data_IF_761496591305
#
_entry.id   IF_761496591305
#
_cell.length_a   1.000
_cell.length_b   1.000
_cell.length_c   1.000
_cell.angle_alpha   90.00
_cell.angle_beta   90.00
_cell.angle_gamma   90.00
#
_symmetry.space_group_name_H-M   'P 1'
#
loop_
_entity.id
_entity.type
_entity.pdbx_description
1 polymer ?
#
# COMPACT_ATOMS: atom_id res chain seq x y z
N UNK A 1 -42.20 -25.95 -8.96
CA UNK A 1 -40.58 -26.00 -8.13
C UNK A 1 -40.82 -24.42 -7.34
N UNK A 2 -40.13 -24.41 -6.49
CA UNK A 2 -40.33 -23.29 -4.98
C UNK A 2 -38.93 -22.32 -5.28
N UNK A 3 -38.79 -21.37 -5.52
CA UNK A 3 -37.72 -20.30 -5.31
C UNK A 3 -37.64 -19.53 -3.84
N UNK A 4 -36.33 -19.61 -3.13
CA UNK A 4 -36.42 -18.82 -2.04
C UNK A 4 -35.42 -17.65 -1.99
N UNK A 5 -35.72 -16.60 -1.83
CA UNK A 5 -34.37 -15.80 -1.72
C UNK A 5 -34.17 -15.31 -0.70
N UNK A 6 -33.42 -15.26 -0.08
CA UNK A 6 -32.52 -14.91 1.27
C UNK A 6 -31.72 -13.97 1.35
N UNK A 7 -32.04 -12.45 1.88
CA UNK A 7 -31.01 -11.28 1.78
C UNK A 7 -30.80 -11.40 3.57
N UNK A 8 -29.44 -10.98 3.73
CA UNK A 8 -28.58 -11.03 4.89
C UNK A 8 -27.78 -10.07 4.62
N UNK A 9 -28.51 -8.77 5.84
CA UNK A 9 -27.26 -7.83 5.78
C UNK A 9 -26.40 -8.20 7.12
N UNK A 10 -25.51 -7.91 6.91
CA UNK A 10 -24.63 -7.71 8.51
C UNK A 10 -24.69 -6.83 9.60
N UNK A 11 -24.75 -5.70 8.42
CA UNK A 11 -24.81 -4.62 9.07
C UNK A 11 -26.18 -3.71 9.55
N UNK A 12 -26.46 -3.60 10.26
CA UNK A 12 -28.37 -2.27 10.55
C UNK A 12 -28.36 -1.11 9.32
N UNK A 13 -27.07 -0.83 9.08
CA UNK A 13 -27.07 0.45 8.28
C UNK A 13 -27.68 0.38 6.57
N UNK A 14 -27.60 -0.46 6.23
CA UNK A 14 -27.76 -1.14 4.88
C UNK A 14 -29.22 -0.93 4.24
N UNK A 15 -28.91 0.22 3.59
CA UNK A 15 -30.39 0.91 2.88
C UNK A 15 -31.17 -0.22 1.70
N UNK A 16 -30.87 -1.48 2.10
CA UNK A 16 -31.95 -2.26 1.30
C UNK A 16 -31.35 -3.27 0.38
N UNK A 17 -31.70 -4.08 0.04
CA UNK A 17 -31.12 -4.72 -1.07
C UNK A 17 -32.26 -4.43 -2.54
N UNK A 18 -31.74 -4.22 -3.68
CA UNK A 18 -32.01 -3.86 -4.96
C UNK A 18 -31.74 -5.36 -5.81
N UNK A 19 -32.54 -6.10 -6.07
CA UNK A 19 -32.90 -7.19 -7.60
C UNK A 19 -33.38 -6.36 -8.67
N UNK A 20 -32.54 -6.40 -9.71
CA UNK A 20 -32.46 -5.86 -10.96
C UNK A 20 -32.37 -7.35 -12.14
N UNK A 21 -33.06 -7.53 -13.02
CA UNK A 21 -32.75 -8.45 -14.03
C UNK A 21 -32.28 -9.84 -13.64
N UNK A 22 -33.68 -10.68 -12.85
CA UNK A 22 -33.64 -11.95 -12.16
C UNK A 22 -33.66 -12.71 -13.59
N UNK A 23 -32.53 -13.83 -13.80
CA UNK A 23 -32.52 -14.86 -14.85
C UNK A 23 -32.38 -15.95 -14.16
N UNK A 24 -33.54 -16.84 -14.72
CA UNK A 24 -33.74 -17.89 -14.32
C UNK A 24 -33.46 -19.23 -15.30
N UNK A 25 -32.56 -19.93 -15.07
CA UNK A 25 -32.32 -20.76 -16.56
C UNK A 25 -32.06 -22.44 -15.82
N UNK A 26 -32.31 -23.31 -16.42
CA UNK A 26 -32.09 -24.41 -16.24
C UNK A 26 -30.95 -24.83 -15.82
N UNK A 27 -30.65 -25.87 -14.96
CA UNK A 27 -28.78 -25.57 -14.17
C UNK A 27 -28.24 -26.38 -15.37
N UNK A 28 -26.88 -26.32 -15.51
CA UNK A 28 -26.44 -27.43 -17.02
C UNK A 28 -26.08 -28.81 -16.11
N UNK A 29 -26.49 -29.25 -16.86
CA UNK A 29 -26.13 -31.33 -16.73
C UNK A 29 -24.97 -31.19 -15.60
N UNK A 30 -23.80 -30.89 -16.16
CA UNK A 30 -22.75 -30.89 -15.97
C UNK A 30 -22.17 -29.76 -14.61
N UNK A 31 -20.44 -30.07 -13.90
CA UNK A 31 -20.70 -28.66 -13.62
C UNK A 31 -20.69 -27.36 -14.77
N UNK A 32 -20.71 -26.55 -13.52
CA UNK A 32 -20.29 -24.81 -14.01
C UNK A 32 -19.29 -24.38 -13.22
N UNK A 33 -17.77 -23.63 -13.56
CA UNK A 33 -17.30 -22.90 -12.81
C UNK A 33 -17.76 -21.44 -13.20
N UNK A 34 -17.71 -20.87 -12.29
CA UNK A 34 -18.30 -19.56 -12.01
C UNK A 34 -16.98 -18.57 -10.62
N UNK A 35 -16.28 -17.56 -11.30
CA UNK A 35 -15.61 -17.05 -10.47
C UNK A 35 -16.05 -15.48 -10.15
N UNK A 36 -16.03 -15.03 -9.18
CA UNK A 36 -16.84 -13.82 -8.36
C UNK A 36 -16.14 -12.76 -9.17
N UNK A 37 -15.06 -12.62 -9.80
CA UNK A 37 -15.05 -11.34 -10.46
C UNK A 37 -14.87 -11.43 -11.68
N UNK A 38 -14.49 -10.53 -12.63
CA UNK A 38 -14.28 -10.27 -14.56
C UNK A 38 -13.18 -10.32 -14.37
N UNK A 39 -12.03 -9.72 -13.81
CA UNK A 39 -10.50 -9.69 -14.17
C UNK A 39 -10.22 -9.39 -13.09
N UNK A 40 -8.82 -8.69 -12.72
CA UNK A 40 -8.29 -8.98 -11.57
C UNK A 40 -6.80 -7.47 -11.81
N UNK A 41 -6.61 -6.33 -11.47
CA UNK A 41 -5.09 -6.00 -11.89
C UNK A 41 -4.69 -5.98 -10.59
N UNK A 42 -3.08 -6.37 -10.83
CA UNK A 42 -2.35 -6.02 -9.65
C UNK A 42 -2.42 -4.07 -9.24
N UNK A 43 -2.35 -3.49 -10.17
CA UNK A 43 -1.78 -2.14 -10.56
C UNK A 43 0.20 -2.01 -10.46
N UNK A 44 0.19 -1.46 -9.82
CA UNK A 44 1.40 -0.60 -9.94
C UNK A 44 2.26 -1.26 -9.54
N UNK A 45 3.49 -2.12 -9.38
CA UNK A 45 3.85 -3.07 -8.61
C UNK A 45 5.72 -2.77 -8.68
N UNK A 46 6.58 -2.48 -7.12
CA UNK A 46 7.55 -1.89 -7.38
C UNK A 46 8.81 -3.59 -8.00
N UNK A 47 9.59 -3.05 -8.16
CA UNK A 47 10.92 -3.50 -8.62
C UNK A 47 11.20 -4.53 -7.72
N UNK A 48 11.16 -5.69 -8.04
CA UNK A 48 11.29 -7.23 -7.00
C UNK A 48 10.33 -7.54 -6.13
N UNK A 49 8.93 -6.76 -6.14
CA UNK A 49 7.92 -6.67 -4.95
C UNK A 49 7.05 -7.49 -5.94
N UNK A 50 6.05 -8.17 -4.69
CA UNK A 50 4.80 -9.16 -5.45
C UNK A 50 3.65 -8.37 -4.25
N UNK A 51 2.11 -8.34 -5.26
CA UNK A 51 0.76 -7.90 -5.08
C UNK A 51 0.16 -9.35 -5.16
N UNK A 52 -1.09 -9.24 -3.95
CA UNK A 52 -2.25 -10.49 -3.75
C UNK A 52 -2.76 -10.01 -3.37
N UNK A 53 -3.73 -10.76 -4.56
CA UNK A 53 -5.38 -10.12 -4.35
C UNK A 53 -6.01 -10.22 -3.27
N UNK A 54 -7.14 -9.88 -2.90
CA UNK A 54 -8.06 -9.93 -1.87
C UNK A 54 -8.64 -11.28 -2.04
N UNK A 55 -9.13 -11.94 -1.16
CA UNK A 55 -10.14 -13.18 -1.29
C UNK A 55 -10.73 -13.63 -2.77
N UNK A 56 -10.46 -14.16 -3.87
CA UNK A 56 -11.32 -14.41 -4.50
C UNK A 56 -12.30 -15.83 -4.31
N UNK A 57 -13.35 -16.13 -5.01
CA UNK A 57 -13.94 -17.29 -5.21
C UNK A 57 -14.20 -18.22 -6.00
N UNK A 58 -14.34 -19.10 -6.45
CA UNK A 58 -14.67 -20.16 -7.27
C UNK A 58 -15.81 -21.12 -6.80
N UNK A 59 -16.99 -20.81 -7.35
CA UNK A 59 -18.07 -21.49 -7.41
C UNK A 59 -18.26 -22.69 -8.18
N UNK A 60 -18.82 -23.96 -8.06
CA UNK A 60 -19.51 -24.95 -8.61
C UNK A 60 -20.87 -24.96 -8.24
N UNK A 61 -21.75 -23.95 -9.35
CA UNK A 61 -22.82 -23.55 -9.95
C UNK A 61 -23.59 -25.05 -10.25
N UNK A 62 -22.76 -25.64 -10.85
CA UNK A 62 -23.53 -26.96 -11.53
C UNK A 62 -24.19 -27.99 -10.61
N UNK A 63 -24.81 -28.71 -11.33
CA UNK A 63 -25.55 -30.08 -10.28
C UNK A 63 -24.52 -30.88 -9.99
N UNK A 64 -23.34 -31.09 -10.70
CA UNK A 64 -22.64 -32.26 -10.72
C UNK A 64 -21.14 -31.67 -10.27
N UNK A 65 -20.18 -32.85 -9.36
CA UNK A 65 -18.40 -32.59 -8.93
C UNK A 65 -18.23 -32.29 -10.00
N UNK A 66 -17.35 -31.41 -9.80
CA UNK A 66 -16.17 -30.90 -11.09
C UNK A 66 -14.79 -31.30 -10.07
N UNK A 67 -13.81 -31.49 -11.04
CA UNK A 67 -12.32 -31.83 -10.34
C UNK A 67 -11.53 -30.96 -11.08
N UNK A 68 -10.76 -29.79 -10.25
CA UNK A 68 -10.13 -28.98 -11.35
C UNK A 68 -8.90 -30.05 -11.92
N UNK A 69 -8.22 -29.87 -12.79
CA UNK A 69 -7.69 -30.90 -13.89
C UNK A 69 -5.98 -29.81 -13.95
N UNK A 70 -6.00 -28.44 -14.47
CA UNK A 70 -4.89 -27.72 -14.55
C UNK A 70 -5.50 -25.95 -13.99
N UNK A 71 -4.37 -25.79 -13.25
CA UNK A 71 -4.73 -23.94 -13.83
C UNK A 71 -3.39 -23.43 -13.73
N UNK A 72 -3.18 -22.54 -14.90
CA UNK A 72 -2.01 -22.03 -15.33
C UNK A 72 -2.32 -20.55 -15.81
N UNK A 73 -1.21 -20.54 -16.14
CA UNK A 73 -1.24 -18.92 -16.63
C UNK A 73 0.44 -19.47 -17.67
N UNK A 74 -0.13 -18.13 -18.79
CA UNK A 74 1.77 -17.95 -19.78
C UNK A 74 2.45 -17.20 -19.32
N UNK A 75 2.56 -15.91 -18.37
CA UNK A 75 3.53 -15.28 -17.94
C UNK A 75 4.06 -16.13 -16.33
N UNK A 76 5.28 -16.37 -16.07
CA UNK A 76 5.88 -16.64 -14.81
C UNK A 76 5.35 -15.34 -13.99
N UNK A 77 5.31 -14.88 -13.71
CA UNK A 77 4.93 -13.18 -13.19
C UNK A 77 3.48 -13.52 -12.53
N UNK A 78 2.81 -13.85 -12.93
CA UNK A 78 1.14 -14.83 -12.25
C UNK A 78 1.21 -15.87 -11.28
N UNK A 79 0.71 -15.88 -10.46
CA UNK A 79 0.77 -17.03 -9.42
C UNK A 79 -0.76 -17.06 -8.88
N UNK A 80 -1.25 -18.76 -8.17
CA UNK A 80 -2.51 -18.44 -7.17
C UNK A 80 -2.49 -19.76 -6.73
N UNK A 81 -3.34 -19.61 -5.03
CA UNK A 81 -3.13 -20.49 -4.36
C UNK A 81 -4.27 -21.73 -4.58
N UNK A 82 -4.92 -21.52 -5.22
CA UNK A 82 -5.59 -22.50 -6.55
C UNK A 82 -5.22 -23.37 -7.40
N UNK A 83 -5.22 -24.90 -6.98
CA UNK A 83 -4.25 -25.61 -7.48
C UNK A 83 -5.11 -27.06 -8.22
N UNK A 84 -4.71 -27.56 -8.71
CA UNK A 84 -5.17 -29.04 -9.56
C UNK A 84 -5.38 -30.31 -8.66
N UNK A 85 -6.35 -31.29 -8.98
CA UNK A 85 -6.78 -32.35 -7.97
C UNK A 85 -7.81 -31.73 -6.91
N UNK A 86 -8.24 -30.10 -6.73
CA UNK A 86 -9.42 -29.52 -6.01
C UNK A 86 -10.58 -30.44 -6.23
N UNK A 87 -11.50 -30.90 -5.85
CA UNK A 87 -12.93 -31.29 -6.24
C UNK A 87 -13.94 -30.36 -5.87
N UNK A 88 -14.80 -30.14 -6.26
CA UNK A 88 -16.02 -29.05 -5.87
C UNK A 88 -17.12 -29.97 -5.94
N UNK A 89 -17.89 -30.26 -4.92
CA UNK A 89 -19.47 -30.43 -5.12
C UNK A 89 -20.36 -29.29 -5.32
N UNK A 90 -21.79 -30.35 -6.18
CA UNK A 90 -22.18 -29.27 -6.48
C UNK A 90 -22.41 -28.34 -5.38
N UNK A 91 -23.05 -26.63 -5.57
CA UNK A 91 -22.64 -25.58 -4.91
C UNK A 91 -21.82 -25.03 -3.59
N UNK A 92 -20.66 -26.22 -4.26
CA UNK A 92 -19.59 -25.69 -3.22
C UNK A 92 -18.27 -24.83 -4.19
N UNK A 93 -17.86 -23.91 -3.20
CA UNK A 93 -16.89 -23.18 -3.38
C UNK A 93 -15.48 -22.82 -2.84
N UNK A 94 -14.51 -22.35 -3.62
CA UNK A 94 -13.30 -22.69 -2.77
C UNK A 94 -12.60 -20.85 -2.81
N UNK A 95 -12.59 -20.81 -1.76
CA UNK A 95 -11.17 -19.37 -1.81
C UNK A 95 -10.14 -19.27 -2.27
N UNK A 96 -9.73 -18.54 -3.06
CA UNK A 96 -8.09 -18.54 -3.80
C UNK A 96 -7.65 -17.03 -3.87
N UNK A 97 -6.25 -16.60 -3.87
CA UNK A 97 -5.94 -15.72 -4.29
C UNK A 97 -5.19 -16.03 -5.54
N UNK A 98 -4.52 -14.36 -6.20
CA UNK A 98 -3.64 -14.51 -7.36
C UNK A 98 -2.39 -13.27 -6.70
N UNK A 99 -1.40 -13.31 -7.04
CA UNK A 99 -0.02 -13.26 -7.11
C UNK A 99 0.43 -12.54 -8.45
N UNK A 100 0.79 -11.33 -8.39
CA UNK A 100 1.60 -10.89 -9.28
C UNK A 100 2.90 -10.32 -8.26
N UNK A 101 4.49 -11.07 -9.29
CA UNK A 101 5.46 -10.41 -9.15
C UNK A 101 5.89 -9.52 -9.94
N UNK A 102 6.12 -8.60 -9.46
CA UNK A 102 7.11 -7.79 -11.07
C UNK A 102 8.46 -8.10 -11.43
N UNK A 103 9.25 -8.72 -10.81
CA UNK A 103 10.16 -9.02 -11.33
C UNK A 103 11.56 -7.95 -11.39
N UNK A 104 12.38 -8.31 -12.93
CA UNK A 104 12.96 -7.42 -12.85
C UNK A 104 12.84 -6.54 -14.07
N UNK A 105 11.68 -6.72 -14.76
CA UNK A 105 11.01 -6.51 -15.82
C UNK A 105 10.48 -5.14 -15.61
N UNK A 106 10.82 -3.90 -16.25
CA UNK A 106 9.74 -2.62 -16.38
C UNK A 106 8.66 -2.62 -17.48
N UNK A 107 7.58 -3.40 -17.50
CA UNK A 107 6.59 -2.85 -18.54
C UNK A 107 5.17 -3.77 -17.88
N UNK A 108 3.91 -3.10 -18.31
CA UNK A 108 3.05 -3.77 -18.12
C UNK A 108 2.82 -4.93 -18.59
N UNK A 109 2.38 -6.23 -17.36
CA UNK A 109 1.95 -7.31 -17.76
C UNK A 109 0.42 -7.72 -18.10
N UNK A 110 0.34 -8.49 -19.04
CA UNK A 110 -0.96 -9.02 -19.17
C UNK A 110 -1.22 -10.41 -19.85
N UNK A 111 -2.09 -11.28 -18.55
CA UNK A 111 -2.10 -12.75 -18.78
C UNK A 111 -3.67 -13.02 -18.63
N UNK A 112 -3.90 -14.42 -18.79
CA UNK A 112 -5.16 -15.04 -18.33
C UNK A 112 -5.32 -16.33 -17.23
N UNK A 113 -5.55 -16.01 -16.99
CA UNK A 113 -5.65 -17.50 -15.65
C UNK A 113 -6.52 -18.43 -16.26
N UNK A 114 -6.46 -19.39 -16.32
CA UNK A 114 -7.09 -20.63 -17.34
C UNK A 114 -6.86 -21.99 -16.08
N UNK A 115 -8.39 -22.01 -15.86
CA UNK A 115 -9.00 -23.57 -14.81
C UNK A 115 -9.61 -24.49 -15.70
N UNK A 116 -9.33 -25.81 -15.63
CA UNK A 116 -9.91 -26.71 -16.22
C UNK A 116 -10.22 -27.84 -15.71
N UNK A 117 -11.00 -28.27 -15.70
CA UNK A 117 -11.56 -29.29 -15.29
C UNK A 117 -12.30 -30.40 -15.85
N UNK A 118 -12.35 -31.86 -15.31
CA UNK A 118 -13.14 -33.24 -15.52
C UNK A 118 -14.21 -33.03 -16.13
N UNK A 119 -15.14 -32.33 -15.38
CA UNK A 119 -16.47 -32.64 -15.86
C UNK A 119 -17.32 -30.97 -16.30
N UNK A 120 -16.79 -29.93 -16.46
CA UNK A 120 -17.51 -28.67 -16.64
C UNK A 120 -16.36 -28.17 -17.99
N UNK A 121 -16.90 -26.97 -18.63
CA UNK A 121 -16.14 -26.27 -19.29
C UNK A 121 -15.34 -25.22 -18.64
N UNK A 122 -13.95 -25.14 -19.25
CA UNK A 122 -12.77 -24.02 -18.35
C UNK A 122 -13.29 -22.75 -18.78
N UNK A 123 -12.64 -22.14 -17.39
CA UNK A 123 -13.14 -20.93 -17.11
C UNK A 123 -11.68 -19.90 -17.02
N UNK A 124 -11.75 -18.88 -17.64
CA UNK A 124 -10.66 -17.94 -17.69
C UNK A 124 -10.93 -16.82 -16.81
N UNK A 125 -10.11 -16.08 -16.26
CA UNK A 125 -9.52 -14.35 -15.89
C UNK A 125 -8.92 -13.96 -16.17
N UNK A 126 -8.66 -12.70 -16.87
CA UNK A 126 -8.06 -11.70 -17.18
C UNK A 126 -7.43 -11.43 -16.14
N UNK A 127 -6.19 -11.20 -16.28
CA UNK A 127 -5.20 -11.08 -15.10
C UNK A 127 -3.96 -9.85 -15.75
N UNK A 128 -3.22 -8.68 -15.08
CA UNK A 128 -2.61 -7.70 -15.53
C UNK A 128 -2.16 -7.20 -14.44
N UNK A 129 -1.13 -6.49 -14.35
CA UNK A 129 0.09 -5.87 -13.41
C UNK A 129 0.95 -4.78 -13.74
N UNK A 130 1.18 -3.68 -13.42
CA UNK A 130 2.42 -2.74 -14.00
C UNK A 130 3.73 -3.06 -13.17
N UNK A 131 4.80 -3.80 -13.46
CA UNK A 131 5.88 -4.23 -13.33
C UNK A 131 6.94 -2.60 -13.65
N UNK A 132 6.90 -1.84 -12.17
CA UNK A 132 8.17 -0.82 -12.57
C UNK A 132 9.82 -1.38 -12.06
N UNK A 133 10.39 -0.19 -13.11
CA UNK A 133 11.26 -0.61 -13.08
C UNK A 133 12.19 -0.40 -12.19
N UNK A 134 13.60 -1.17 -11.89
CA UNK A 134 14.54 -1.31 -10.89
C UNK A 134 15.32 0.75 -10.03
N UNK A 135 14.81 1.44 -11.12
CA UNK A 135 15.06 3.16 -10.83
C UNK A 135 13.61 3.86 -10.54
N UNK A 136 12.47 3.18 -10.26
CA UNK A 136 11.56 3.64 -10.47
C UNK A 136 10.74 3.18 -9.01
N UNK A 137 10.51 4.21 -7.60
CA UNK A 137 9.78 3.97 -6.67
C UNK A 137 8.80 4.42 -6.79
N UNK A 138 7.45 3.75 -6.49
CA UNK A 138 5.78 4.41 -5.91
C UNK A 138 5.77 3.48 -4.64
N UNK A 139 4.84 4.45 -4.29
CA UNK A 139 4.24 4.67 -2.87
C UNK A 139 2.98 4.77 -2.71
N UNK A 140 2.00 4.10 -2.52
CA UNK A 140 0.55 4.14 -2.39
C UNK A 140 0.04 4.00 -0.90
N UNK A 141 1.16 3.86 0.10
CA UNK A 141 1.12 3.74 1.10
C UNK A 141 0.11 2.73 1.92
N UNK A 142 -0.46 1.57 0.60
CA UNK A 142 -1.30 0.54 1.25
C UNK A 142 -0.76 -0.47 2.15
N UNK A 143 0.44 -0.22 2.00
CA UNK A 143 1.60 -0.97 3.38
C UNK A 143 2.06 -0.45 4.68
N UNK A 144 1.25 0.88 4.92
CA UNK A 144 1.16 1.09 5.92
C UNK A 144 0.52 1.01 6.79
N UNK A 145 0.47 1.34 8.21
CA UNK A 145 -0.75 1.09 9.13
C UNK A 145 -1.45 2.04 9.20
N UNK A 146 -2.50 1.21 9.28
CA UNK A 146 -4.21 3.08 9.65
C UNK A 146 -3.62 4.13 10.70
N UNK A 147 -3.46 5.10 10.88
CA UNK A 147 -2.88 6.10 11.73
C UNK A 147 -1.26 6.08 12.07
N UNK A 148 -0.42 5.64 11.22
CA UNK A 148 0.95 6.00 10.82
C UNK A 148 1.10 7.12 11.03
N UNK A 149 1.61 7.99 11.50
CA UNK A 149 2.64 9.21 11.33
C UNK A 149 4.12 9.30 10.59
N UNK A 150 4.58 8.15 10.93
CA UNK A 150 5.94 7.55 10.20
C UNK A 150 5.66 6.52 8.91
N UNK A 151 5.17 6.77 7.70
CA UNK A 151 4.53 6.31 6.52
C UNK A 151 6.32 6.14 6.22
N UNK A 152 5.92 4.64 5.84
CA UNK A 152 7.47 3.55 5.37
C UNK A 152 8.30 4.57 4.22
N UNK A 153 9.80 4.60 3.88
CA UNK A 153 10.08 5.12 3.36
C UNK A 153 10.73 6.66 3.31
N UNK A 154 10.24 7.10 4.14
CA UNK A 154 9.73 8.54 4.50
C UNK A 154 10.31 9.28 6.33
N UNK A 155 11.11 10.21 6.37
CA UNK A 155 10.56 10.90 6.98
C UNK A 155 10.23 11.68 7.58
N UNK A 156 8.95 12.31 8.20
CA UNK A 156 8.21 13.48 8.81
C UNK A 156 8.56 14.27 10.06
N UNK A 157 8.66 15.05 9.42
CA UNK A 157 9.17 16.52 10.62
C UNK A 157 7.70 17.30 10.48
N UNK A 158 7.25 17.52 11.91
CA UNK A 158 6.40 18.15 12.42
C UNK A 158 7.43 19.77 12.82
N UNK A 159 7.37 20.50 12.71
CA UNK A 159 8.30 22.45 12.94
C UNK A 159 7.42 22.94 13.65
N UNK A 160 5.95 22.87 13.51
CA UNK A 160 5.17 23.72 14.51
C UNK A 160 5.10 23.47 15.67
N UNK A 161 5.08 22.08 15.76
CA UNK A 161 5.17 21.12 17.13
C UNK A 161 3.50 21.49 17.77
N UNK A 162 2.42 21.54 16.66
CA UNK A 162 1.03 22.30 17.18
C UNK A 162 -0.02 21.11 16.95
N UNK A 163 -1.04 21.04 17.58
CA UNK A 163 -2.10 19.69 17.79
C UNK A 163 -3.05 20.41 16.46
N UNK A 164 -3.15 19.07 15.66
CA UNK A 164 -3.78 19.26 14.59
C UNK A 164 -5.64 19.75 14.36
N UNK A 165 -6.32 20.22 13.50
CA UNK A 165 -7.74 20.03 13.57
C UNK A 165 -7.79 18.66 13.89
N UNK A 166 -9.22 18.95 14.39
CA UNK A 166 -9.81 17.43 14.03
C UNK A 166 -11.10 17.36 13.61
N UNK A 167 -11.39 16.85 12.47
CA UNK A 167 -12.25 16.38 11.29
C UNK A 167 -13.51 15.86 12.00
N UNK A 168 -14.43 16.51 12.63
CA UNK A 168 -15.41 15.87 13.48
C UNK A 168 -15.81 14.93 12.99
N UNK A 169 -15.94 14.30 12.35
CA UNK A 169 -16.62 13.43 11.66
C UNK A 169 -15.60 12.11 10.97
N UNK A 170 -14.54 11.98 11.20
CA UNK A 170 -13.46 11.00 11.03
C UNK A 170 -13.29 10.47 12.30
N UNK A 171 -13.21 9.38 12.66
CA UNK A 171 -12.15 8.59 13.61
C UNK A 171 -11.42 8.05 12.90
N UNK A 172 -10.02 8.56 13.69
CA UNK A 172 -9.07 7.53 13.27
C UNK A 172 -7.81 8.29 14.59
N UNK A 173 -6.66 7.17 14.68
CA UNK A 173 -5.57 7.10 15.49
C UNK A 173 -4.85 8.54 15.73
N UNK A 174 -4.28 9.22 16.72
CA UNK A 174 -3.74 10.46 16.63
C UNK A 174 -4.27 11.59 16.46
N UNK A 175 -5.84 11.62 16.37
CA UNK A 175 -6.80 12.62 15.77
C UNK A 175 -6.43 13.97 16.78
N UNK A 176 -6.35 14.88 16.20
CA UNK A 176 -6.11 16.26 17.05
C UNK A 176 -4.82 16.07 18.06
N UNK A 177 -3.79 15.23 17.82
CA UNK A 177 -2.83 15.29 18.14
C UNK A 177 -1.42 16.01 17.07
N UNK A 178 0.03 16.12 17.65
CA UNK A 178 0.92 16.71 17.20
C UNK A 178 1.21 15.96 15.96
N UNK A 179 1.44 16.06 14.87
CA UNK A 179 2.10 15.63 13.55
C UNK A 179 2.36 16.22 12.46
N UNK A 180 2.85 15.87 11.56
CA UNK A 180 3.30 16.24 10.38
C UNK A 180 2.39 15.89 8.98
N UNK A 181 2.21 14.37 8.82
CA UNK A 181 1.43 13.59 8.00
C UNK A 181 1.21 12.34 8.65
N UNK A 182 0.22 11.97 8.07
CA UNK A 182 -0.81 10.66 8.64
C UNK A 182 -1.32 9.61 7.56
N UNK A 183 -1.37 8.43 7.28
CA UNK A 183 -2.16 7.65 6.79
C UNK A 183 -3.09 7.11 7.45
N UNK A 184 -4.25 7.51 6.33
CA UNK A 184 -5.72 7.28 6.52
C UNK A 184 -6.12 6.57 5.95
N UNK A 185 -7.48 5.66 6.16
CA UNK A 185 -8.09 4.78 5.18
C UNK A 185 -9.41 5.48 4.62
N UNK A 186 -10.12 5.13 3.96
CA UNK A 186 -11.23 5.52 3.48
C UNK A 186 -12.39 4.85 5.01
N UNK A 187 -12.92 5.32 5.63
CA UNK A 187 -13.65 5.01 6.56
C UNK A 187 -15.46 4.93 6.32
N UNK A 188 -16.20 3.95 6.15
CA UNK A 188 -17.21 3.81 6.20
C UNK A 188 -18.18 4.79 7.13
N UNK A 189 -18.95 5.48 6.13
CA UNK A 189 -19.86 6.35 6.01
C UNK A 189 -20.44 6.18 7.11
N UNK A 190 -20.79 7.03 8.37
CA UNK A 190 -21.59 7.25 9.75
C UNK A 190 -22.99 7.94 8.43
N UNK A 191 -24.18 7.08 8.79
CA UNK A 191 -25.28 7.73 8.65
C UNK A 191 -25.84 9.43 8.35
N UNK A 192 -25.63 9.90 7.51
CA UNK A 192 -26.11 11.02 7.51
C UNK A 192 -24.78 12.05 7.01
N UNK A 193 -23.56 11.77 6.99
CA UNK A 193 -22.20 12.15 6.61
C UNK A 193 -21.92 12.19 5.16
N UNK A 194 -21.75 13.40 5.14
CA UNK A 194 -20.71 14.03 3.59
C UNK A 194 -19.70 13.74 3.45
N UNK A 195 -19.09 12.44 3.56
CA UNK A 195 -17.34 12.21 3.13
C UNK A 195 -17.00 11.90 1.38
N UNK A 196 -17.88 12.04 0.92
CA UNK A 196 -17.52 12.28 -0.10
C UNK A 196 -15.98 12.49 -0.88
N UNK A 197 -15.06 12.94 -0.23
CA UNK A 197 -13.70 13.94 -0.26
C UNK A 197 -12.47 13.09 0.30
N UNK A 198 -12.60 11.76 1.25
CA UNK A 198 -11.62 11.07 1.61
C UNK A 198 -11.50 9.66 0.95
N UNK A 199 -12.00 10.21 -0.41
CA UNK A 199 -11.24 8.74 -1.48
C UNK A 199 -10.33 8.30 -1.84
N UNK A 200 -9.04 7.55 -1.76
CA UNK A 200 -7.84 7.43 -2.21
C UNK A 200 -7.86 7.75 -3.48
N UNK A 201 -6.95 8.13 -3.95
CA UNK A 201 -6.72 7.90 -5.90
C UNK A 201 -6.79 6.58 -6.30
N UNK A 202 -5.69 5.11 -5.55
CA UNK A 202 -5.82 4.28 -5.57
C UNK A 202 -5.92 3.46 -4.32
N UNK A 203 -6.45 2.22 -4.60
CA UNK A 203 -6.00 1.59 -3.12
C UNK A 203 -7.32 2.06 -2.16
N UNK A 204 -6.86 1.21 -0.66
CA UNK A 204 -7.50 1.54 0.28
C UNK A 204 -7.41 2.91 1.27
N UNK A 205 -5.97 3.21 0.78
CA UNK A 205 -5.80 4.10 1.91
C UNK A 205 -4.88 5.88 0.88
N UNK A 206 -4.36 6.48 2.01
CA UNK A 206 -3.78 7.36 1.42
C UNK A 206 -2.90 8.20 2.56
N UNK A 207 -2.29 9.02 1.70
CA UNK A 207 -1.32 10.40 3.03
C UNK A 207 -1.95 11.36 3.31
N UNK A 208 -2.59 12.09 4.57
CA UNK A 208 -3.02 13.65 4.76
C UNK A 208 -2.00 14.02 5.84
N UNK A 209 -2.19 15.55 5.49
CA UNK A 209 -1.56 16.54 6.41
C UNK A 209 -2.70 17.75 6.42
N UNK A 210 -3.01 17.86 7.88
CA UNK A 210 -3.83 18.67 9.18
C UNK A 210 -3.59 19.93 9.23
N UNK A 211 -3.89 20.88 9.30
CA UNK A 211 -4.16 22.10 9.60
C UNK A 211 -3.99 22.44 11.34
N UNK A 212 -3.00 23.32 11.59
CA UNK A 212 -3.44 23.67 12.95
C UNK A 212 -4.37 23.98 13.81
N UNK A 213 -5.08 23.06 14.83
CA UNK A 213 -5.97 23.37 15.64
C UNK A 213 -5.96 25.30 16.06
N UNK A 214 -4.66 25.81 16.07
CA UNK A 214 -4.69 27.26 16.64
C UNK A 214 -5.27 28.14 15.82
N UNK A 215 -5.28 28.03 14.25
CA UNK A 215 -5.45 28.38 13.17
C UNK A 215 -4.15 29.13 12.82
N UNK A 216 -3.18 28.96 12.94
CA UNK A 216 -1.97 29.32 12.51
C UNK A 216 -1.55 28.81 11.12
N UNK A 217 -0.53 29.04 10.73
CA UNK A 217 0.09 28.21 8.97
C UNK A 217 0.65 26.98 9.82
N UNK A 218 -0.10 25.94 9.22
CA UNK A 218 1.20 24.76 9.32
C UNK A 218 2.44 24.54 9.01
N UNK A 219 3.32 23.65 9.50
CA UNK A 219 4.71 23.63 9.03
C UNK A 219 5.23 22.59 8.97
N UNK A 220 4.76 21.46 8.08
CA UNK A 220 4.94 20.14 8.57
C UNK A 220 5.83 19.72 6.81
N UNK A 221 6.64 18.66 7.18
CA UNK A 221 7.40 18.22 6.12
C UNK A 221 7.16 16.53 6.28
N UNK A 222 7.06 16.00 4.73
CA UNK A 222 7.42 14.92 4.48
C UNK A 222 8.75 14.42 3.64
N UNK A 223 9.94 13.61 3.73
CA UNK A 223 11.33 13.89 3.43
C UNK A 223 11.62 12.58 3.01
N UNK A 224 12.20 12.04 1.74
CA UNK A 224 12.15 10.98 1.56
C UNK A 224 13.64 10.70 1.63
N UNK A 225 13.87 9.26 1.71
CA UNK A 225 15.59 8.97 1.88
C UNK A 225 16.08 9.17 0.50
N UNK A 226 17.27 8.96 1.27
CA UNK A 226 18.49 9.65 0.20
C UNK A 226 18.54 8.80 -0.82
N UNK A 227 18.43 9.39 -2.02
CA UNK A 227 18.25 8.79 -3.78
C UNK A 227 19.58 9.81 -4.48
N UNK A 228 19.77 9.20 -5.46
CA UNK A 228 21.04 9.48 -6.89
C UNK A 228 19.93 10.04 -7.73
N UNK A 229 20.15 11.05 -8.23
CA UNK A 229 18.79 11.33 -9.67
C UNK A 229 20.28 11.01 -11.04
N UNK A 230 19.05 10.66 -11.68
CA UNK A 230 19.93 10.08 -13.25
C UNK A 230 19.22 11.12 -13.92
N UNK A 231 19.44 10.90 -15.31
CA UNK A 231 19.01 11.55 -16.24
C UNK A 231 17.74 11.45 -16.55
N UNK A 232 17.01 12.57 -16.67
CA UNK A 232 15.51 12.88 -16.64
C UNK A 232 14.46 11.95 -15.32
N UNK A 233 15.54 12.27 -14.75
CA UNK A 233 15.29 12.55 -12.58
C UNK A 233 13.54 13.33 -12.37
N UNK A 234 12.57 12.55 -12.30
CA UNK A 234 11.33 13.28 -11.84
C UNK A 234 10.45 12.87 -10.40
N UNK A 235 9.97 13.67 -9.78
CA UNK A 235 8.87 12.84 -8.63
C UNK A 235 7.68 13.77 -9.28
N UNK A 236 6.47 12.84 -8.90
CA UNK A 236 5.34 13.55 -9.21
C UNK A 236 4.52 12.06 -8.48
N UNK A 237 3.08 13.02 -7.99
CA UNK A 237 2.28 12.90 -7.20
C UNK A 237 0.88 13.54 -7.82
N UNK A 238 -0.18 12.66 -6.21
CA UNK A 238 -1.44 13.53 -6.80
C UNK A 238 -1.62 13.47 -5.42
N UNK A 239 -2.74 15.31 -5.58
CA UNK A 239 -2.88 15.83 -4.05
C UNK A 239 -4.09 16.65 -4.38
N UNK A 240 -4.71 16.81 -3.64
CA UNK A 240 -6.13 17.38 -3.42
C UNK A 240 -6.47 18.16 -1.88
N UNK A 241 -6.93 19.49 -1.71
CA UNK A 241 -7.69 19.80 -0.90
C UNK A 241 -8.42 19.40 -0.21
N UNK A 242 -9.40 18.80 0.70
CA UNK A 242 -10.73 18.88 0.99
C UNK A 242 -11.21 20.44 1.61
N UNK A 243 -12.91 20.39 1.02
CA UNK A 243 -13.73 21.32 1.16
C UNK A 243 -13.78 22.21 -0.26
N UNK A 244 -14.72 22.42 -0.71
CA UNK A 244 -15.05 22.68 -1.98
C UNK A 244 -15.58 23.85 -2.16
N UNK A 245 -15.78 25.30 -0.62
CA UNK A 245 -16.44 26.12 -0.83
C UNK A 245 -15.96 27.76 -0.97
N UNK A 246 -14.54 27.33 -0.55
CA UNK A 246 -13.93 28.46 0.05
C UNK A 246 -14.83 29.59 1.04
N UNK A 247 -15.47 29.01 1.46
CA UNK A 247 -16.57 29.95 2.26
C UNK A 247 -15.89 30.24 4.08
N UNK A 248 -15.73 28.72 4.67
CA UNK A 248 -15.09 28.28 5.70
C UNK A 248 -13.34 27.87 5.35
N UNK A 249 -13.28 27.04 4.03
CA UNK A 249 -11.09 26.56 4.29
C UNK A 249 -10.56 27.29 3.49
N UNK A 250 -10.00 28.44 3.71
CA UNK A 250 -9.09 28.78 2.75
C UNK A 250 -8.09 27.55 1.87
N UNK A 251 -7.84 27.87 0.73
CA UNK A 251 -7.00 26.86 -0.08
C UNK A 251 -5.59 26.35 0.98
N UNK A 252 -5.28 24.89 0.73
CA UNK A 252 -3.83 24.29 0.93
C UNK A 252 -3.26 24.73 -0.15
N UNK A 253 -1.72 24.88 0.49
CA UNK A 253 -0.74 25.07 -0.10
C UNK A 253 0.89 23.97 0.47
N UNK A 254 1.14 23.82 -0.69
CA UNK A 254 2.56 22.79 -0.54
C UNK A 254 3.66 23.87 -1.22
N UNK A 255 4.52 22.95 -0.91
CA UNK A 255 5.89 23.55 -1.20
C UNK A 255 6.96 22.60 -1.52
N UNK A 256 7.41 21.88 -2.51
CA UNK A 256 8.59 21.04 -3.28
C UNK A 256 9.88 21.22 -2.85
N UNK A 257 10.86 20.95 -2.01
CA UNK A 257 12.20 21.49 -2.27
C UNK A 257 13.04 20.24 -2.01
N UNK A 258 14.32 20.55 -1.90
CA UNK A 258 15.61 19.54 -2.51
C UNK A 258 16.69 20.44 -1.58
N UNK A 259 17.17 18.54 -1.14
CA UNK A 259 18.51 18.83 -0.15
C UNK A 259 19.04 18.03 -0.78
N UNK A 260 20.82 18.85 -1.36
CA UNK A 260 21.63 18.13 -1.88
C UNK A 260 22.81 17.65 -0.67
N UNK A 261 22.61 17.66 0.76
CA UNK A 261 23.25 17.69 1.70
C UNK A 261 22.99 16.17 2.79
N UNK A 262 21.78 16.97 3.79
CA UNK A 262 21.37 16.05 4.39
C UNK A 262 19.69 16.26 4.83
N UNK A 263 18.94 15.48 5.56
CA UNK A 263 17.33 15.36 5.62
C UNK A 263 17.53 16.65 6.55
N UNK A 264 18.08 17.92 7.36
CA UNK A 264 17.34 18.47 8.07
C UNK A 264 16.48 19.56 7.19
N UNK A 265 15.66 19.65 7.89
CA UNK A 265 14.58 20.81 7.15
C UNK A 265 15.34 22.25 6.61
N UNK A 266 16.43 22.88 7.75
CA UNK A 266 17.34 24.16 7.10
C UNK A 266 18.31 23.69 5.68
N UNK A 267 18.46 22.35 5.94
CA UNK A 267 19.04 22.75 4.59
C UNK A 267 18.41 22.22 2.95
N UNK A 268 17.11 22.20 3.02
CA UNK A 268 16.79 21.75 1.73
C UNK A 268 16.23 23.57 1.41
N UNK A 269 16.38 23.32 0.12
CA UNK A 269 15.98 24.50 -0.35
C UNK A 269 14.72 24.43 -1.46
N UNK A 270 13.59 25.04 -1.82
CA UNK A 270 12.60 25.46 -2.41
C UNK A 270 12.53 25.33 -4.04
N UNK A 271 12.16 24.55 -4.57
CA UNK A 271 12.30 24.26 -5.98
C UNK A 271 11.62 25.55 -6.90
N UNK A 272 11.91 25.73 -7.97
CA UNK A 272 11.83 26.50 -8.98
C UNK A 272 10.09 26.29 -9.67
N UNK A 273 9.10 27.25 -8.95
CA UNK A 273 7.38 26.71 -9.73
C UNK A 273 7.03 25.61 -8.62
N UNK A 274 7.73 25.39 -7.68
CA UNK A 274 7.05 24.95 -6.59
C UNK A 274 6.87 25.36 -5.31
N UNK A 275 6.98 26.74 -5.15
CA UNK A 275 6.58 27.33 -3.94
C UNK A 275 5.67 28.07 -3.28
N UNK A 276 4.86 27.39 -2.32
CA UNK A 276 3.34 27.83 -2.17
C UNK A 276 2.36 27.67 -3.29
N UNK A 277 2.79 26.31 -3.68
CA UNK A 277 1.48 26.18 -5.11
C UNK A 277 0.11 25.74 -4.36
N UNK A 278 -0.43 26.42 -5.11
CA UNK A 278 -2.00 25.69 -4.49
C UNK A 278 -2.27 24.43 -4.17
N UNK A 279 -3.23 24.12 -3.76
CA UNK A 279 -3.45 22.40 -3.68
C UNK A 279 -5.02 22.87 -4.38
N UNK A 280 -5.31 22.68 -5.73
CA UNK A 280 -6.66 22.22 -6.40
C UNK A 280 -7.81 21.61 -5.04
N UNK A 281 -8.61 22.20 -4.76
CA UNK A 281 -10.06 21.45 -4.41
C UNK A 281 -10.85 21.35 -5.99
N UNK A 282 -11.53 20.04 -5.90
CA UNK A 282 -12.89 19.42 -6.72
C UNK A 282 -13.86 19.65 -5.99
N UNK A 283 -15.07 19.67 -6.52
CA UNK A 283 -15.95 19.39 -6.21
C UNK A 283 -16.65 18.15 -5.49
N UNK A 284 -17.65 18.23 -4.51
CA UNK A 284 -17.78 17.14 -3.33
C UNK A 284 -18.03 15.73 -3.98
N UNK A 285 -18.57 15.41 -5.08
CA UNK A 285 -19.29 14.48 -6.16
C UNK A 285 -18.39 13.60 -6.33
N UNK A 286 -17.05 13.81 -6.97
CA UNK A 286 -16.62 13.42 -7.58
C UNK A 286 -14.95 12.52 -6.95
N UNK A 287 -15.17 10.98 -6.67
CA UNK A 287 -14.45 10.61 -6.31
C UNK A 287 -13.19 10.30 -6.54
N UNK A 288 -12.36 10.06 -7.40
CA UNK A 288 -11.36 9.76 -7.93
C UNK A 288 -10.85 10.82 -9.26
N UNK A 289 -11.71 11.36 -9.36
CA UNK A 289 -11.44 13.16 -11.03
C UNK A 289 -11.13 13.83 -10.23
N UNK A 290 -10.89 14.27 -8.75
CA UNK A 290 -10.51 15.29 -8.07
C UNK A 290 -9.44 15.45 -7.38
N UNK A 291 -8.35 14.54 -7.81
CA UNK A 291 -6.97 14.60 -8.19
C UNK A 291 -6.20 15.41 -8.62
N UNK A 292 -5.09 15.92 -8.38
CA UNK A 292 -4.66 17.25 -8.95
C UNK A 292 -3.30 16.31 -8.91
N UNK A 293 -2.56 16.46 -9.96
CA UNK A 293 -0.67 15.49 -10.58
C UNK A 293 -0.26 16.88 -10.02
N UNK A 294 0.66 16.76 -9.44
CA UNK A 294 1.74 17.46 -9.62
C UNK A 294 3.36 16.67 -10.42
N UNK A 295 3.82 17.32 -11.62
CA UNK A 295 5.20 16.62 -11.96
C UNK A 295 6.39 17.51 -11.79
N UNK A 296 7.29 17.01 -11.49
CA UNK A 296 8.25 17.91 -10.44
C UNK A 296 10.12 17.42 -11.09
N UNK A 297 10.70 18.33 -12.56
CA UNK A 297 11.44 17.68 -13.21
C UNK A 297 12.83 18.21 -12.23
N UNK A 298 13.56 16.68 -11.65
CA UNK A 298 14.73 16.90 -11.15
C UNK A 298 15.70 16.77 -12.35
N UNK A 299 15.87 16.63 -13.43
CA UNK A 299 16.64 16.51 -14.46
C UNK A 299 17.82 17.41 -14.32
N UNK A 300 18.17 18.59 -13.04
CA UNK A 300 18.54 19.77 -13.25
C UNK A 300 20.03 18.73 -12.02
N UNK A 301 19.42 18.07 -11.41
CA UNK A 301 19.86 17.19 -9.84
C UNK A 301 20.47 15.74 -10.78
N UNK A 302 21.11 15.69 -12.02
CA UNK A 302 21.72 14.37 -12.50
C UNK A 302 22.65 14.12 -11.78
N UNK A 303 23.23 12.64 -11.39
CA UNK A 303 24.11 12.23 -10.79
C UNK A 303 24.56 13.20 -9.48
N UNK A 304 23.21 13.87 -8.75
CA UNK A 304 23.47 13.89 -7.11
C UNK A 304 22.60 13.07 -6.27
N UNK A 305 23.58 13.06 -5.00
CA UNK A 305 22.40 12.30 -4.32
C UNK A 305 21.81 13.61 -3.54
N UNK A 306 20.57 13.33 -3.42
CA UNK A 306 19.74 14.63 -2.99
C UNK A 306 18.65 13.73 -1.86
N UNK A 307 17.85 14.86 -1.34
CA UNK A 307 16.41 13.96 -1.16
C UNK A 307 15.45 15.08 -1.06
N UNK A 308 14.32 14.73 -1.23
CA UNK A 308 13.20 15.53 -1.64
C UNK A 308 12.44 15.64 -0.57
N UNK A 309 11.69 16.54 -0.38
CA UNK A 309 10.50 17.16 0.34
C UNK A 309 9.15 17.78 -0.07
N UNK A 310 7.96 17.27 0.31
CA UNK A 310 6.85 17.83 0.79
C UNK A 310 6.45 18.66 1.75
N UNK A 311 6.33 20.06 1.72
CA UNK A 311 5.96 20.91 3.19
C UNK A 311 4.93 21.40 2.99
N UNK A 312 4.00 20.86 3.31
CA UNK A 312 2.90 21.65 3.78
C UNK A 312 2.97 23.20 4.44
N UNK A 313 2.26 24.19 3.93
CA UNK A 313 2.53 25.07 3.93
C UNK A 313 1.22 26.06 3.80
N UNK A 314 -0.08 25.22 4.59
CA UNK A 314 -1.48 25.78 4.52
C UNK A 314 -1.59 27.04 5.42
N UNK A 315 -2.01 28.17 4.82
CA UNK A 315 -2.20 29.40 6.09
C UNK A 315 -3.33 29.02 6.96
N UNK A 316 -3.29 30.06 7.94
CA UNK A 316 -4.25 30.12 8.78
C UNK A 316 -5.89 29.79 8.48
N UNK A 317 -6.31 29.15 9.39
CA UNK A 317 -8.33 28.06 8.48
C UNK A 317 -7.89 27.29 7.43
N UNK A 318 -7.06 26.48 7.30
CA UNK A 318 -6.86 25.72 5.72
C UNK A 318 -7.40 24.55 7.00
N UNK A 319 -7.94 23.15 6.30
CA UNK A 319 -8.04 22.29 6.75
C UNK A 319 -7.60 20.91 7.08
N UNK A 320 -7.44 20.38 5.58
CA UNK A 320 -6.65 19.13 5.05
C UNK A 320 -6.33 18.96 3.72
N UNK A 321 -5.52 18.46 3.97
CA UNK A 321 -4.75 18.12 2.19
C UNK A 321 -4.30 16.42 2.36
N UNK A 322 -4.88 16.27 0.86
CA UNK A 322 -4.76 15.05 0.86
C UNK A 322 -3.83 14.28 -0.14
N UNK A 323 -2.91 13.30 -0.04
CA UNK A 323 -2.04 12.96 -0.93
C UNK A 323 -1.80 11.75 -1.25
N UNK A 324 -1.57 11.15 -2.58
CA UNK A 324 -1.25 9.56 -2.87
C UNK A 324 -0.42 9.12 -4.19
N UNK A 325 -0.05 8.73 -4.10
CA UNK A 325 0.78 7.83 -5.28
C UNK A 325 1.58 8.56 -5.59
N UNK A 326 2.46 8.91 -4.99
CA UNK A 326 4.41 9.34 -5.46
C UNK A 326 5.16 8.08 -5.85
N UNK A 327 5.65 9.00 -6.89
CA UNK A 327 6.32 8.34 -8.01
C UNK A 327 7.11 8.91 -7.78
N UNK A 328 8.89 8.29 -7.74
CA UNK A 328 10.43 8.82 -7.80
C UNK A 328 10.87 8.17 -9.08
N UNK A 329 10.85 8.83 -9.90
CA UNK A 329 11.41 7.88 -12.07
C UNK A 329 12.72 8.23 -11.86
N UNK A 330 13.65 7.08 -12.28
CA UNK A 330 15.04 7.74 -12.64
C UNK A 330 15.45 8.19 -11.79
N UNK A 331 15.83 7.49 -10.31
CA UNK A 331 16.22 7.80 -9.31
C UNK A 331 17.31 6.19 -9.11
N UNK A 332 18.60 6.01 -8.85
CA UNK A 332 19.49 5.12 -8.02
C UNK A 332 19.09 5.44 -6.69
N UNK A 333 18.67 4.13 -5.66
CA UNK A 333 18.31 4.11 -4.41
C UNK A 333 19.40 3.29 -3.80
N UNK A 334 20.46 4.32 -2.63
CA UNK A 334 20.72 3.15 -1.76
C UNK A 334 19.75 2.37 -1.27
N UNK A 335 20.50 1.17 -0.92
CA UNK A 335 19.14 -0.26 -0.89
C UNK A 335 18.90 0.18 1.25
N UNK A 336 17.74 0.90 0.53
CA UNK A 336 16.85 1.29 1.82
C UNK A 336 15.92 0.01 2.08
N UNK A 337 16.09 -0.90 1.50
CA UNK A 337 14.94 -2.20 1.16
C UNK A 337 16.00 -3.20 2.38
N UNK A 338 17.05 -2.66 3.06
CA UNK A 338 17.80 -3.21 3.83
C UNK A 338 16.49 -3.77 5.47
N UNK A 339 16.34 -4.59 5.09
CA UNK A 339 15.73 -5.34 6.32
C UNK A 339 16.58 -5.44 7.42
N UNK A 340 16.36 -5.28 8.76
CA UNK A 340 17.04 -5.52 9.53
C UNK A 340 16.91 -7.02 9.94
N UNK A 341 18.28 -7.77 10.31
CA UNK A 341 18.47 -9.15 10.62
C UNK A 341 17.96 -9.74 11.60
N UNK A 342 17.38 -10.62 12.04
CA UNK A 342 16.92 -11.26 13.25
C UNK A 342 17.76 -13.07 12.68
N UNK A 343 17.12 -13.11 14.61
CA UNK A 343 17.41 -14.41 15.14
C UNK A 343 16.33 -15.49 14.26
N UNK A 344 16.60 -16.27 13.79
CA UNK A 344 15.70 -17.62 13.42
C UNK A 344 15.94 -18.85 14.20
N UNK A 345 16.71 -18.58 15.41
CA UNK A 345 16.48 -19.83 16.61
C UNK A 345 15.66 -19.12 18.12
N UNK A 346 15.68 -19.62 18.98
CA UNK A 346 15.22 -18.75 19.92
C UNK A 346 15.82 -19.45 21.57
N UNK A 347 16.64 -19.00 21.69
CA UNK A 347 17.57 -19.19 23.11
C UNK A 347 16.63 -19.81 24.49
N UNK A 348 17.31 -21.40 24.79
CA UNK A 348 16.76 -21.84 26.42
C UNK A 348 17.05 -20.60 27.11
N UNK A 349 15.93 -20.99 28.03
CA UNK A 349 16.38 -19.14 28.94
C UNK A 349 16.55 -20.17 30.33
N UNK A 350 16.44 -21.53 30.58
CA UNK A 350 16.69 -22.15 31.56
C UNK A 350 18.39 -22.94 31.81
N UNK A 351 18.73 -22.80 32.83
CA UNK A 351 20.68 -23.83 32.65
C UNK A 351 20.19 -24.42 33.99
N UNK A 352 20.51 -25.99 34.06
CA UNK A 352 21.17 -26.40 35.11
C UNK A 352 22.22 -26.29 35.67
N UNK A 353 22.15 -25.99 37.07
CA UNK A 353 23.62 -26.33 37.88
C UNK A 353 24.33 -27.82 37.64
N UNK A 354 25.81 -27.26 37.30
CA UNK A 354 26.51 -28.24 36.63
C UNK A 354 26.62 -29.06 35.54
N UNK A 355 25.55 -28.78 34.93
CA UNK A 355 25.70 -28.66 33.10
C UNK A 355 25.76 -28.10 32.53
N UNK A 356 26.94 -28.44 31.12
CA UNK A 356 27.55 -27.63 30.16
C UNK A 356 26.35 -27.04 29.91
N UNK A 357 25.69 -25.39 29.89
CA UNK A 357 24.80 -24.83 28.86
C UNK A 357 25.57 -24.55 27.27
N UNK A 358 24.37 -24.87 26.15
CA UNK A 358 25.16 -24.63 25.08
C UNK A 358 23.87 -23.99 24.05
N UNK A 359 24.00 -22.83 23.34
CA UNK A 359 23.32 -22.42 22.27
C UNK A 359 23.66 -22.01 21.08
N UNK A 360 23.06 -22.76 20.14
CA UNK A 360 23.58 -22.61 18.88
C UNK A 360 22.50 -21.50 18.53
N UNK A 361 22.77 -20.64 17.77
CA UNK A 361 21.82 -19.62 16.83
C UNK A 361 21.87 -19.28 15.53
N UNK A 362 21.29 -19.37 15.15
CA UNK A 362 21.33 -18.44 13.38
C UNK A 362 20.76 -17.39 13.67
N UNK A 363 20.89 -16.89 12.15
CA UNK A 363 21.22 -14.99 12.36
C UNK A 363 20.62 -15.51 10.60
N UNK A 364 19.43 -14.84 9.97
CA UNK A 364 18.77 -14.34 9.30
C UNK A 364 18.84 -12.87 8.41
N UNK A 365 19.38 -12.67 7.31
CA UNK A 365 18.74 -11.81 6.60
C UNK A 365 17.99 -11.11 5.63
N UNK A 366 16.57 -10.53 5.48
CA UNK A 366 16.04 -11.21 4.39
C UNK A 366 16.43 -10.24 3.15
N UNK A 367 17.59 -10.12 3.05
CA UNK A 367 18.19 -8.76 1.78
C UNK A 367 19.54 -9.97 1.61
N UNK A 368 19.65 -10.72 2.26
CA UNK A 368 20.86 -11.71 2.52
C UNK A 368 22.14 -10.77 2.36
N UNK A 369 22.20 -9.79 3.31
CA UNK A 369 23.15 -8.85 3.60
C UNK A 369 24.16 -9.91 4.20
N UNK A 370 25.62 -10.12 4.24
CA UNK A 370 26.51 -10.17 5.28
C UNK A 370 26.44 -9.73 6.78
N UNK A 371 26.38 -11.26 7.54
CA UNK A 371 26.02 -10.75 8.98
C UNK A 371 26.91 -11.05 9.70
N UNK A 372 27.50 -10.29 10.84
CA UNK A 372 28.20 -10.46 11.96
C UNK A 372 27.53 -10.28 13.01
N UNK A 373 28.08 -10.95 13.77
CA UNK A 373 27.27 -11.34 15.42
C UNK A 373 28.33 -11.04 16.54
N UNK A 374 27.86 -10.20 17.01
CA UNK A 374 29.03 -9.46 18.17
C UNK A 374 28.14 -9.74 19.71
N UNK A 375 28.77 -10.37 20.76
CA UNK A 375 28.32 -10.52 22.26
C UNK A 375 28.79 -9.18 22.78
N UNK A 376 28.30 -8.13 23.36
CA UNK A 376 28.41 -7.15 24.20
C UNK A 376 28.17 -7.81 25.52
N UNK A 377 29.22 -7.46 26.56
CA UNK A 377 29.00 -7.12 27.82
C UNK A 377 29.03 -9.14 28.54
N UNK A 378 29.96 -9.63 27.80
CA UNK A 378 29.59 -11.06 27.94
C UNK A 378 30.32 -11.42 29.31
N UNK A 379 29.98 -12.50 30.19
CA UNK A 379 30.45 -13.05 31.04
C UNK A 379 31.83 -13.87 30.92
N UNK A 380 32.92 -13.67 31.47
CA UNK A 380 34.38 -14.20 31.64
C UNK A 380 34.00 -15.80 31.14
N UNK A 381 33.22 -16.52 31.90
CA UNK A 381 32.86 -18.33 31.69
C UNK A 381 31.99 -18.18 30.35
N UNK A 382 31.45 -17.37 29.73
CA UNK A 382 30.45 -17.66 28.06
C UNK A 382 31.55 -17.59 27.27
N UNK A 383 31.85 -18.79 26.76
CA UNK A 383 32.27 -18.63 24.92
C UNK A 383 31.49 -18.94 23.78
N UNK A 384 32.17 -18.02 22.78
CA UNK A 384 31.56 -17.58 22.09
C UNK A 384 31.92 -18.52 20.49
N UNK A 385 32.00 -18.97 20.18
CA UNK A 385 32.38 -19.49 18.50
C UNK A 385 31.44 -18.79 17.43
N UNK A 386 32.17 -17.41 16.95
CA UNK A 386 31.34 -17.17 15.71
C UNK A 386 31.47 -18.17 14.23
N UNK A 387 30.13 -18.49 14.03
CA UNK A 387 30.21 -18.98 12.68
C UNK A 387 29.66 -18.16 11.32
N UNK A 388 29.83 -18.14 10.39
CA UNK A 388 28.58 -17.55 9.39
C UNK A 388 27.30 -17.79 9.31
N UNK A 389 26.77 -16.28 9.76
CA UNK A 389 25.12 -16.57 9.11
C UNK A 389 25.01 -17.21 11.45
N UNK A 390 25.92 -17.43 12.01
CA UNK A 390 25.18 -18.50 13.51
C UNK A 390 26.86 -18.67 13.96
N UNK A 391 26.32 -19.04 15.52
CA UNK A 391 27.67 -19.73 15.85
C UNK A 391 26.91 -20.21 17.19
#
# INVERSE_FOLDING_TARGET
>A
MNFRWRYSAVDFTGSGGALDNILVEEAPVGGKAVINVTSWNAGDVNYNKAVTSKTLNLLNDGEQTMKITDVSFKNKNFSTSLHKDLVLDSRESVDFNITFAAGETDALVEDEMTVTFDNAPAVTLPVSGNALGMYTRYFSFEDDEFGSVAPKGFTTVDADHKATVQPLMINYPNIGNAYAYIVINQQPEPEGADWRNIYPRSGDQLLATMATADGTEAVDWIISDQMTARNDAKFWFYAKSYDGDNTYHPWAYLTVLVSTTDNAVSSFTPLSGFTSVQVPHKNNNDSQTSWTEFDVDLSAYAGQKIYIAVRNNTPSNGFVTFFDDFYFENFEYVNSDNSAPYFTTVPETTATVGKKWTYNYSVADPDGDPLTVTLQGKPFWLNHTPGTNGG
#
